data_IF_253167063154
#
_entry.id   IF_253167063154
#
_cell.length_a   1.000
_cell.length_b   1.000
_cell.length_c   1.000
_cell.angle_alpha   90.00
_cell.angle_beta   90.00
_cell.angle_gamma   90.00
#
_symmetry.space_group_name_H-M   'P 1'
#
loop_
_entity.id
_entity.type
_entity.pdbx_description
1 polymer ?
#
# COMPACT_ATOMS: atom_id res chain seq x y z
N UNK A 1 2.13 -14.70 -17.64
CA UNK A 1 1.20 -15.25 -16.21
C UNK A 1 0.70 -14.59 -15.57
N UNK A 2 -0.30 -14.23 -14.65
CA UNK A 2 -1.42 -14.06 -14.13
C UNK A 2 -0.67 -14.61 -12.98
N UNK A 3 -0.97 -13.11 -11.82
CA UNK A 3 -0.26 -13.97 -10.03
C UNK A 3 -2.13 -13.94 -9.53
N UNK A 4 -2.67 -14.73 -9.33
CA UNK A 4 -4.01 -14.79 -7.98
C UNK A 4 -3.51 -14.05 -7.31
N UNK A 5 -4.93 -13.18 -7.20
CA UNK A 5 -5.07 -12.65 -6.19
C UNK A 5 -5.94 -12.76 -4.82
N UNK A 6 -5.27 -13.15 -3.82
CA UNK A 6 -6.17 -13.76 -3.20
C UNK A 6 -5.14 -12.54 -1.51
N UNK A 7 -6.21 -13.01 -0.43
CA UNK A 7 -5.48 -12.33 0.81
C UNK A 7 -4.43 -12.78 1.11
N UNK A 8 -4.19 -13.87 1.18
CA UNK A 8 -2.87 -14.76 1.26
C UNK A 8 -1.41 -14.49 -0.09
N UNK A 9 -1.69 -14.02 -1.00
CA UNK A 9 -0.97 -13.34 -1.49
C UNK A 9 -0.87 -11.56 -1.78
N UNK A 10 -1.50 -11.39 -1.50
CA UNK A 10 -1.01 -9.77 -0.75
C UNK A 10 -0.60 -9.69 0.43
N UNK A 11 -0.88 -10.72 1.63
CA UNK A 11 0.13 -10.39 2.50
C UNK A 11 1.38 -10.95 2.32
N UNK A 12 1.84 -11.82 1.66
CA UNK A 12 3.06 -12.54 0.82
C UNK A 12 3.69 -11.20 0.09
N UNK A 13 2.77 -10.36 -0.86
CA UNK A 13 3.43 -9.10 -1.13
C UNK A 13 3.98 -8.38 -0.31
N UNK A 14 3.49 -7.71 0.75
CA UNK A 14 3.22 -6.84 1.77
C UNK A 14 4.81 -7.69 2.50
N UNK A 15 4.83 -8.55 2.90
CA UNK A 15 5.86 -9.19 3.61
C UNK A 15 7.17 -8.58 2.95
N UNK A 16 7.12 -9.29 1.53
CA UNK A 16 8.31 -8.92 0.65
C UNK A 16 8.82 -7.77 0.65
N UNK A 17 7.90 -6.76 0.71
CA UNK A 17 8.20 -5.20 0.55
C UNK A 17 8.49 -4.70 1.43
N UNK A 18 7.97 -5.16 3.01
CA UNK A 18 8.68 -4.90 4.37
C UNK A 18 10.06 -5.63 5.03
N UNK A 19 10.63 -6.23 3.71
CA UNK A 19 11.77 -6.49 3.89
C UNK A 19 13.45 -5.99 2.95
N UNK A 20 12.25 -4.46 2.20
CA UNK A 20 13.16 -3.92 1.28
C UNK A 20 13.07 -2.84 1.93
N UNK A 21 14.35 -1.48 1.34
CA UNK A 21 14.35 -0.36 1.82
C UNK A 21 13.14 0.32 0.76
N UNK A 22 12.54 1.70 1.64
CA UNK A 22 12.81 1.59 2.91
C UNK A 22 12.14 1.39 3.86
N UNK A 23 10.93 0.54 3.46
CA UNK A 23 10.12 -0.24 4.25
C UNK A 23 10.47 -0.69 5.45
N UNK A 24 11.88 -1.16 5.82
CA UNK A 24 12.26 -2.06 6.32
C UNK A 24 13.19 -1.43 7.53
N UNK A 25 12.44 0.16 7.45
CA UNK A 25 13.32 1.14 8.38
C UNK A 25 12.37 1.90 9.38
N UNK A 26 10.86 1.39 9.08
CA UNK A 26 9.66 2.22 9.21
C UNK A 26 9.09 1.54 10.32
N UNK A 27 9.32 0.13 10.78
CA UNK A 27 8.41 -0.04 12.25
C UNK A 27 7.30 -0.37 11.56
N UNK A 28 7.01 -1.23 10.47
CA UNK A 28 5.47 -1.36 10.16
C UNK A 28 5.23 -2.57 10.91
N UNK A 29 3.46 -2.73 11.17
CA UNK A 29 2.99 -3.93 11.04
C UNK A 29 3.62 -5.79 10.78
N UNK A 30 3.05 -6.31 11.35
CA UNK A 30 3.35 -7.61 10.82
C UNK A 30 2.20 -8.01 9.89
N UNK A 31 2.20 -8.46 8.57
CA UNK A 31 1.34 -8.74 8.02
C UNK A 31 -0.08 -9.55 8.57
N UNK A 32 0.12 -10.16 9.55
CA UNK A 32 -1.10 -11.17 10.33
C UNK A 32 -1.89 -9.72 10.72
N UNK A 33 -1.56 -8.31 11.13
CA UNK A 33 -1.96 -7.74 12.08
C UNK A 33 -3.19 -6.75 10.93
N UNK A 34 -3.23 -6.97 9.52
CA UNK A 34 -3.88 -6.38 8.76
C UNK A 34 -4.62 -7.10 7.70
N UNK A 35 -5.58 -6.41 7.65
CA UNK A 35 -6.04 -6.99 6.84
C UNK A 35 -6.27 -6.80 5.91
N UNK A 36 -6.40 -7.60 4.55
CA UNK A 36 -6.54 -7.67 3.40
C UNK A 36 -7.52 -8.22 2.36
N UNK A 37 -7.88 -7.64 1.74
CA UNK A 37 -9.19 -7.45 1.02
C UNK A 37 -8.97 -7.38 -0.65
N UNK A 38 -9.14 -8.62 -1.05
CA UNK A 38 -9.97 -8.52 -2.33
C UNK A 38 -11.13 -8.00 -3.13
N UNK A 39 -11.00 -7.40 -3.59
CA UNK A 39 -12.19 -6.06 -4.01
C UNK A 39 -12.06 -6.17 -6.05
N UNK A 40 -13.38 -6.18 -6.56
CA UNK A 40 -13.39 -5.86 -8.16
C UNK A 40 -14.12 -4.85 -8.58
N UNK A 41 -13.68 -3.74 -7.78
CA UNK A 41 -13.77 -2.01 -8.87
C UNK A 41 -13.18 -1.72 -9.45
N UNK A 42 -13.35 -0.66 -10.22
CA UNK A 42 -12.49 -0.56 -11.68
C UNK A 42 -11.98 0.79 -11.59
N UNK A 43 -12.17 1.71 -10.44
CA UNK A 43 -12.04 3.08 -10.35
C UNK A 43 -10.68 3.22 -9.95
N UNK A 44 -9.95 2.10 -9.34
CA UNK A 44 -8.99 2.71 -8.73
C UNK A 44 -7.98 0.99 -8.63
N UNK A 45 -6.97 1.11 -8.46
CA UNK A 45 -6.32 -0.40 -7.94
C UNK A 45 -6.41 -0.67 -6.49
N UNK A 46 -6.41 0.14 -5.98
CA UNK A 46 -6.61 -0.75 -4.23
C UNK A 46 -6.61 0.63 -3.46
N UNK A 47 -7.33 0.29 -1.92
CA UNK A 47 -7.60 1.48 -1.47
C UNK A 47 -6.87 0.97 -0.08
N UNK A 48 -6.39 2.23 0.94
CA UNK A 48 -6.00 1.82 2.00
C UNK A 48 -6.99 2.72 3.25
N UNK A 49 -7.64 1.79 4.44
CA UNK A 49 -8.44 2.04 5.47
C UNK A 49 -8.29 1.76 6.75
N UNK A 50 -8.18 2.97 7.52
CA UNK A 50 -8.06 2.95 8.96
C UNK A 50 -9.32 2.42 9.56
N UNK A 51 -9.61 1.42 10.45
CA UNK A 51 -10.69 1.41 11.27
C UNK A 51 -10.52 1.15 12.39
N UNK A 52 -11.16 2.67 12.90
CA UNK A 52 -10.66 3.16 14.48
C UNK A 52 -11.38 2.18 15.35
N UNK A 53 -12.71 1.37 15.12
CA UNK A 53 -13.50 0.77 15.89
C UNK A 53 -13.10 -0.77 16.24
N UNK A 54 -12.50 -1.16 15.11
CA UNK A 54 -11.46 -2.57 15.25
C UNK A 54 -9.82 -2.17 15.24
N UNK A 55 -9.83 -0.78 15.74
CA UNK A 55 -7.86 -0.75 15.66
C UNK A 55 -6.98 -1.46 14.71
N UNK A 56 -7.44 -1.26 13.71
CA UNK A 56 -7.20 -2.22 12.50
C UNK A 56 -6.77 -1.56 11.18
N UNK A 57 -6.03 -1.90 10.56
CA UNK A 57 -5.85 -1.29 8.98
C UNK A 57 -6.22 -2.13 7.96
N UNK A 58 -6.30 -1.73 6.88
CA UNK A 58 -6.94 -2.30 6.01
C UNK A 58 -6.64 -1.93 4.30
N UNK A 59 -6.20 -2.81 3.49
CA UNK A 59 -5.99 -2.87 2.57
C UNK A 59 -6.12 -3.61 1.63
N UNK A 60 -7.22 -3.03 0.68
CA UNK A 60 -8.23 -3.61 -0.53
C UNK A 60 -7.69 -3.58 -1.63
N UNK A 61 -7.23 -4.68 -2.47
CA UNK A 61 -6.62 -4.62 -4.14
C UNK A 61 -7.65 -5.05 -4.73
N UNK A 62 -7.78 -4.56 -6.06
CA UNK A 62 -8.97 -4.94 -7.07
C UNK A 62 -8.39 -6.30 -7.88
N UNK A 63 -8.95 -7.19 -7.50
CA UNK A 63 -8.66 -8.10 -8.68
C UNK A 63 -9.09 -7.69 -10.80
N UNK A 64 -9.77 -6.74 -10.41
CA UNK A 64 -10.44 -6.27 -11.79
C UNK A 64 -9.23 -5.44 -12.40
N UNK A 65 -8.38 -4.94 -11.82
CA UNK A 65 -7.78 -4.00 -12.30
C UNK A 65 -6.06 -4.24 -12.35
N UNK A 66 -5.76 -5.02 -11.50
CA UNK A 66 -4.61 -5.86 -11.11
C UNK A 66 -4.23 -7.01 -12.40
N UNK A 67 -3.06 -7.27 -12.90
CA UNK A 67 -2.83 -8.52 -13.45
C UNK A 67 -1.74 -8.45 -13.75
N UNK A 68 -0.53 -7.82 -13.23
CA UNK A 68 0.76 -8.45 -13.01
C UNK A 68 0.98 -8.23 -11.82
N UNK A 69 2.52 -8.50 -12.00
CA UNK A 69 2.87 -8.89 -10.64
C UNK A 69 3.67 -7.18 -10.16
N UNK A 70 4.17 -6.68 -11.17
CA UNK A 70 5.06 -5.51 -11.06
C UNK A 70 3.90 -4.51 -10.54
N UNK A 71 2.77 -4.82 -11.07
CA UNK A 71 1.54 -3.50 -10.79
C UNK A 71 1.04 -3.87 -9.48
N UNK A 72 1.05 -5.03 -8.96
CA UNK A 72 0.52 -5.63 -7.44
C UNK A 72 1.78 -4.79 -7.00
N UNK A 73 3.10 -4.81 -6.86
CA UNK A 73 4.10 -4.57 -5.80
C UNK A 73 3.73 -3.10 -6.16
N UNK A 74 3.88 -2.71 -6.54
CA UNK A 74 3.97 -0.89 -7.07
C UNK A 74 2.43 -0.50 -5.98
N UNK A 75 1.63 -1.04 -6.34
CA UNK A 75 0.04 -0.88 -5.73
C UNK A 75 0.35 -1.36 -4.01
N UNK A 76 0.75 -1.99 -3.71
CA UNK A 76 1.07 -2.47 -3.07
C UNK A 76 1.81 -1.76 -1.65
N UNK A 77 2.78 -1.36 -2.34
CA UNK A 77 3.90 -0.43 -2.40
C UNK A 77 3.03 1.27 -1.80
N UNK A 78 2.21 1.60 -2.56
CA UNK A 78 1.48 2.78 -2.62
C UNK A 78 0.68 2.86 -1.38
N UNK A 79 0.12 1.80 -0.90
CA UNK A 79 -0.93 1.24 0.30
C UNK A 79 -0.06 1.35 1.48
N UNK A 80 1.08 0.77 1.31
CA UNK A 80 1.98 0.44 2.36
C UNK A 80 2.15 1.93 3.15
N UNK A 81 2.41 3.24 2.64
CA UNK A 81 3.00 4.69 2.23
C UNK A 81 2.03 5.16 3.14
N UNK A 82 0.66 4.59 2.68
CA UNK A 82 -0.37 4.86 3.40
C UNK A 82 -0.86 5.07 4.91
N UNK A 83 -0.45 3.42 5.05
CA UNK A 83 -0.45 3.05 6.50
C UNK A 83 0.44 3.28 7.23
N UNK A 84 1.60 3.89 6.75
CA UNK A 84 2.88 4.12 7.44
C UNK A 84 2.86 5.77 7.91
N UNK A 85 1.78 6.36 7.48
CA UNK A 85 1.83 7.65 7.85
C UNK A 85 0.80 7.93 8.74
N UNK A 86 -0.79 7.25 8.48
CA UNK A 86 -1.15 6.83 9.72
C UNK A 86 -1.14 6.18 10.91
N UNK A 87 -0.01 5.08 11.01
CA UNK A 87 0.85 4.94 12.30
C UNK A 87 1.36 5.96 12.58
N UNK A 88 2.31 6.71 11.64
CA UNK A 88 3.06 7.99 12.20
C UNK A 88 2.25 9.21 12.67
N UNK A 89 0.94 9.20 12.18
CA UNK A 89 -0.14 10.28 12.47
C UNK A 89 0.75 11.53 11.99
N UNK A 90 0.75 11.13 10.62
CA UNK A 90 0.90 11.86 9.18
C UNK A 90 0.41 11.83 8.19
N UNK A 91 -0.70 11.24 8.50
CA UNK A 91 -1.78 11.37 7.40
C UNK A 91 -2.68 12.89 7.82
N UNK A 92 -3.29 13.19 6.20
CA UNK A 92 -4.22 14.01 5.96
C UNK A 92 -5.41 13.65 6.30
N UNK A 93 -6.23 14.59 7.82
CA UNK A 93 -7.84 14.25 8.12
C UNK A 93 -8.69 15.42 7.63
N UNK A 94 -9.59 14.97 7.33
CA UNK A 94 -11.06 15.93 6.73
C UNK A 94 -10.95 16.43 5.42
N UNK A 95 -9.26 16.40 5.46
CA UNK A 95 -8.82 17.01 4.18
C UNK A 95 -9.35 16.63 2.55
N UNK A 96 -8.94 17.25 1.64
CA UNK A 96 -9.00 17.15 -0.09
C UNK A 96 -8.26 16.16 -0.26
N UNK A 97 -6.76 16.13 0.22
CA UNK A 97 -5.69 15.32 -0.30
C UNK A 97 -5.10 14.43 0.16
N UNK A 98 -5.01 12.84 0.24
CA UNK A 98 -4.73 12.11 0.96
C UNK A 98 -3.03 11.47 0.17
N UNK A 99 -2.59 12.68 -0.37
CA UNK A 99 -1.50 13.09 -1.25
C UNK A 99 -0.76 13.60 -0.65
N UNK A 100 -0.67 14.15 0.56
CA UNK A 100 0.27 15.26 1.14
C UNK A 100 1.75 15.29 0.91
N UNK A 101 2.15 16.24 1.74
CA UNK A 101 3.79 16.30 1.51
C UNK A 101 4.15 14.76 2.14
N UNK A 102 3.94 14.47 2.68
CA UNK A 102 4.82 13.60 3.94
C UNK A 102 4.67 12.43 2.83
N UNK A 103 3.24 12.01 2.33
CA UNK A 103 2.99 10.64 1.63
C UNK A 103 4.08 10.87 -0.25
N UNK A 104 4.11 11.98 -0.80
CA UNK A 104 5.18 12.56 -2.01
C UNK A 104 6.59 12.14 -1.90
N UNK A 105 6.92 12.85 -0.34
CA UNK A 105 8.43 12.35 0.01
C UNK A 105 8.73 10.84 0.02
N UNK A 106 8.16 10.28 1.00
CA UNK A 106 7.74 8.86 1.52
C UNK A 106 7.85 8.09 -0.32
N UNK A 107 6.94 7.99 -0.89
CA UNK A 107 7.01 8.11 -2.49
C UNK A 107 7.94 8.20 -3.09
N UNK A 108 8.71 9.75 -3.29
CA UNK A 108 10.11 9.24 -4.28
C UNK A 108 11.19 8.39 -3.00
N UNK A 109 11.42 8.48 -2.05
CA UNK A 109 12.05 7.16 -1.54
C UNK A 109 11.60 5.85 -2.05
N UNK A 110 10.59 5.57 -2.35
CA UNK A 110 10.01 4.20 -2.49
C UNK A 110 10.60 4.14 -3.68
N UNK A 111 10.55 4.99 -4.79
CA UNK A 111 10.88 5.29 -6.09
C UNK A 111 11.96 4.75 -6.66
N UNK A 112 12.94 5.26 -5.70
CA UNK A 112 14.46 5.56 -5.88
C UNK A 112 14.60 4.18 -5.40
N UNK A 113 14.55 3.61 -4.47
CA UNK A 113 15.19 2.63 -4.18
C UNK A 113 14.42 1.26 -4.83
N UNK A 114 13.43 1.19 -5.63
CA UNK A 114 13.22 0.13 -6.12
C UNK A 114 13.14 0.53 -7.55
N UNK A 115 13.12 1.81 -8.02
CA UNK A 115 13.69 2.05 -9.62
C UNK A 115 12.20 2.25 -10.23
N UNK A 116 11.29 2.33 -9.77
CA UNK A 116 9.92 2.81 -10.35
C UNK A 116 10.19 4.19 -10.72
N UNK A 117 9.29 4.47 -11.95
CA UNK A 117 8.44 5.73 -12.28
C UNK A 117 7.90 6.53 -11.18
N UNK A 118 8.23 7.68 -10.80
CA UNK A 118 7.13 8.63 -9.62
C UNK A 118 5.71 8.85 -10.08
N UNK A 119 5.52 9.07 -11.24
CA UNK A 119 5.16 9.91 -11.89
C UNK A 119 3.61 8.42 -12.24
N UNK A 120 4.15 7.01 -12.62
CA UNK A 120 3.20 5.82 -12.43
C UNK A 120 2.81 5.60 -10.81
N UNK A 121 3.70 6.16 -10.11
CA UNK A 121 3.34 5.14 -9.10
C UNK A 121 2.23 5.72 -8.35
N UNK A 122 1.79 7.14 -8.74
CA UNK A 122 0.40 7.97 -7.58
C UNK A 122 -0.52 7.32 -8.19
#
# INVERSE_FOLDING_TARGET
MTLPLTPETLAAAYDYLATTPPFNKWSLPDSDEIKFVVGRFRSTFATYQWDGRHNQHIITVSAAAIGQTSTLMQTMAHEMIHLHLEESKMESRGSTSTHNVWFRKFAAQVCKYHGWDLKAFY
#
